data_IF_157606399918
#
_entry.id   IF_157606399918
#
_cell.length_a   1.000
_cell.length_b   1.000
_cell.length_c   1.000
_cell.angle_alpha   90.00
_cell.angle_beta   90.00
_cell.angle_gamma   90.00
#
_symmetry.space_group_name_H-M   'P 1'
#
loop_
_entity.id
_entity.type
_entity.pdbx_description
1 polymer ?
#
# COMPACT_ATOMS: atom_id res chain seq x y z
N UNK A 1 9.39 -6.57 3.46
CA UNK A 1 8.47 -5.97 3.36
C UNK A 1 7.65 -7.27 2.45
N UNK A 2 6.57 -7.84 2.93
CA UNK A 2 6.03 -9.05 2.27
C UNK A 2 5.15 -8.51 1.00
N UNK A 3 6.10 -9.08 -0.36
CA UNK A 3 5.45 -8.76 -1.49
C UNK A 3 3.89 -8.94 -1.81
N UNK A 4 3.30 -10.34 -1.23
CA UNK A 4 2.29 -10.68 -1.45
C UNK A 4 0.98 -9.46 -1.50
N UNK A 5 1.52 -8.68 -0.10
CA UNK A 5 0.37 -7.50 0.24
C UNK A 5 0.47 -6.23 -1.12
N UNK A 6 0.94 -6.36 -2.52
CA UNK A 6 1.11 -5.20 -3.47
C UNK A 6 1.29 -6.29 -4.53
N UNK A 7 0.49 -5.78 -5.68
CA UNK A 7 0.24 -5.94 -6.69
C UNK A 7 1.51 -5.66 -7.54
N UNK A 8 1.77 -7.00 -8.35
CA UNK A 8 2.84 -6.85 -8.90
C UNK A 8 3.61 -5.73 -9.94
N UNK A 9 2.50 -4.79 -10.59
CA UNK A 9 2.51 -3.69 -11.12
C UNK A 9 3.04 -2.57 -9.75
N UNK A 10 3.26 -2.90 -8.54
CA UNK A 10 3.28 -2.26 -7.69
C UNK A 10 4.74 -2.52 -6.74
N UNK A 11 5.31 -3.85 -7.20
CA UNK A 11 6.57 -4.27 -6.66
C UNK A 11 8.03 -2.72 -6.55
N UNK A 12 8.27 -2.02 -7.32
CA UNK A 12 9.48 -1.54 -7.63
C UNK A 12 8.68 -0.13 -6.94
N UNK A 13 7.49 0.59 -6.98
CA UNK A 13 7.15 1.73 -6.06
C UNK A 13 7.22 1.36 -4.23
N UNK A 14 6.42 0.06 -4.16
CA UNK A 14 6.46 -0.86 -2.75
C UNK A 14 7.85 -0.76 -2.17
N UNK A 15 8.64 -1.46 -3.09
CA UNK A 15 10.33 -1.08 -2.69
C UNK A 15 10.96 0.20 -2.30
N UNK A 16 10.81 0.76 -3.45
CA UNK A 16 11.08 2.43 -3.51
C UNK A 16 10.49 3.15 -1.76
N UNK A 17 9.55 2.82 -1.19
CA UNK A 17 8.75 3.47 -0.45
C UNK A 17 9.42 2.72 1.09
N UNK A 18 9.46 1.26 1.05
CA UNK A 18 10.70 0.70 2.12
C UNK A 18 11.74 1.18 2.08
N UNK A 19 12.41 1.36 0.95
CA UNK A 19 13.55 1.68 1.29
C UNK A 19 13.89 3.31 1.63
N UNK A 20 13.10 4.46 1.36
CA UNK A 20 12.60 5.89 2.09
C UNK A 20 12.92 5.56 2.86
N UNK A 21 11.78 5.00 3.76
CA UNK A 21 11.37 4.23 5.27
C UNK A 21 12.85 3.96 6.37
N UNK A 22 13.68 3.25 5.78
CA UNK A 22 14.61 2.97 6.52
C UNK A 22 15.94 3.80 6.75
N UNK A 23 16.08 4.33 5.20
CA UNK A 23 16.80 5.86 5.05
C UNK A 23 16.33 6.87 6.41
N UNK A 24 14.89 7.18 6.60
CA UNK A 24 14.34 8.23 7.16
C UNK A 24 14.51 7.81 8.61
N UNK A 25 14.17 6.59 8.87
CA UNK A 25 14.63 5.92 10.30
C UNK A 25 15.52 5.81 10.83
N UNK A 26 16.64 5.96 9.68
CA UNK A 26 18.31 6.05 10.37
C UNK A 26 18.95 7.68 10.55
N UNK A 27 18.41 8.17 9.68
CA UNK A 27 18.42 9.99 10.06
C UNK A 27 17.78 10.34 11.52
N UNK A 28 16.49 10.10 11.49
CA UNK A 28 15.96 10.11 12.54
C UNK A 28 16.40 9.76 14.19
N UNK A 29 17.15 8.71 13.87
CA UNK A 29 17.88 8.06 14.81
C UNK A 29 18.85 8.93 15.09
N UNK A 30 19.58 9.51 13.96
CA UNK A 30 21.09 9.99 14.16
C UNK A 30 20.40 11.37 14.73
N UNK A 31 19.86 12.24 14.25
CA UNK A 31 19.54 13.18 14.83
C UNK A 31 18.99 13.44 16.01
N UNK A 32 18.47 12.28 16.69
CA UNK A 32 17.86 12.59 18.00
C UNK A 32 18.67 11.95 18.88
N UNK A 33 20.34 11.78 18.73
CA UNK A 33 21.38 11.68 18.91
C UNK A 33 22.13 12.77 19.45
N UNK A 34 21.85 13.76 18.35
CA UNK A 34 22.30 14.90 17.54
C UNK A 34 21.77 16.19 18.66
N UNK A 35 20.79 15.71 18.77
CA UNK A 35 19.77 16.96 19.67
C UNK A 35 18.92 17.93 18.19
N UNK A 36 19.22 17.54 17.34
CA UNK A 36 18.49 18.51 15.82
C UNK A 36 16.78 18.06 16.12
N UNK A 37 16.13 18.17 16.98
CA UNK A 37 14.53 17.72 17.03
C UNK A 37 13.79 17.97 15.51
N UNK A 38 14.81 18.93 15.19
CA UNK A 38 13.82 19.95 13.80
C UNK A 38 14.11 18.40 12.58
N UNK A 39 15.57 18.40 12.02
CA UNK A 39 15.67 17.33 11.25
C UNK A 39 15.12 15.96 11.50
N UNK A 40 14.64 15.58 13.36
CA UNK A 40 13.99 14.12 13.13
C UNK A 40 12.83 14.53 13.21
N UNK A 41 12.14 15.65 13.13
CA UNK A 41 10.52 15.73 13.03
C UNK A 41 10.68 15.61 11.05
N UNK A 42 11.18 16.31 10.55
CA UNK A 42 10.91 16.15 8.98
C UNK A 42 10.97 14.69 8.61
N UNK A 43 11.99 14.31 9.14
CA UNK A 43 12.71 12.51 8.75
C UNK A 43 11.73 11.56 9.17
N UNK A 44 10.71 11.74 10.32
CA UNK A 44 9.66 11.60 10.81
C UNK A 44 8.35 11.72 9.64
N UNK A 45 8.33 13.02 9.31
CA UNK A 45 6.93 13.19 8.77
C UNK A 45 7.22 12.40 6.94
N UNK A 46 8.47 12.42 6.27
CA UNK A 46 8.61 11.78 5.50
C UNK A 46 8.42 10.03 5.22
N UNK A 47 9.18 9.61 6.43
CA UNK A 47 8.76 8.49 6.53
C UNK A 47 7.03 8.03 7.01
N UNK A 48 6.45 9.02 7.26
CA UNK A 48 4.82 8.79 7.79
C UNK A 48 3.82 8.91 6.28
N UNK A 49 4.71 9.77 5.24
CA UNK A 49 4.16 9.50 3.92
C UNK A 49 4.66 8.50 2.94
N UNK A 50 5.69 7.70 3.20
CA UNK A 50 6.03 6.88 2.98
C UNK A 50 5.06 5.55 3.48
N UNK A 51 5.09 5.60 4.74
CA UNK A 51 3.76 4.34 5.44
C UNK A 51 2.99 4.21 4.40
N UNK A 52 2.22 5.64 4.45
CA UNK A 52 0.72 5.97 3.86
C UNK A 52 0.44 5.29 2.27
N UNK A 53 1.68 5.35 1.65
CA UNK A 53 1.93 5.31 0.48
C UNK A 53 1.53 3.56 0.07
N UNK A 54 2.07 2.75 1.14
CA UNK A 54 2.31 1.39 1.30
C UNK A 54 0.88 1.17 1.45
N UNK A 55 0.22 1.51 2.58
CA UNK A 55 -0.83 0.82 2.77
C UNK A 55 -2.00 1.48 1.80
N UNK A 56 -1.85 2.31 0.78
CA UNK A 56 -2.64 2.76 -0.25
C UNK A 56 -2.93 1.66 -1.08
N UNK A 57 -1.30 1.16 -1.56
CA UNK A 57 -1.05 -0.13 -1.83
C UNK A 57 -1.90 -1.11 -1.68
N UNK A 58 -1.58 -1.29 -0.15
CA UNK A 58 -2.25 -2.62 0.48
C UNK A 58 -3.97 -2.55 0.46
N UNK A 59 -4.28 -1.45 -0.01
CA UNK A 59 -5.76 -1.43 0.22
C UNK A 59 -6.83 -2.18 -1.27
N UNK A 60 -5.43 -1.22 -2.41
CA UNK A 60 -5.73 -1.48 -3.63
C UNK A 60 -6.11 -2.88 -3.94
N UNK A 61 -4.86 -3.35 -3.39
CA UNK A 61 -4.97 -5.02 -3.16
C UNK A 61 -6.04 -5.89 -3.26
N UNK A 62 -6.09 -5.57 -1.34
CA UNK A 62 -7.25 -6.38 -0.71
C UNK A 62 -8.23 -6.14 -1.74
N UNK A 63 -8.71 -4.64 -1.94
CA UNK A 63 -9.80 -4.39 -2.87
C UNK A 63 -10.38 -5.31 -4.20
N UNK A 64 -9.35 -5.56 -4.86
CA UNK A 64 -8.87 -6.09 -6.68
C UNK A 64 -8.75 -7.23 -6.13
N UNK A 65 -8.45 -7.96 -4.96
CA UNK A 65 -8.50 -9.71 -4.23
C UNK A 65 -9.99 -9.97 -4.13
N UNK A 66 -11.00 -8.77 -3.52
CA UNK A 66 -12.21 -8.69 -3.12
C UNK A 66 -13.29 -9.09 -4.03
N UNK A 67 -13.05 -7.88 -5.20
CA UNK A 67 -13.79 -8.12 -6.50
C UNK A 67 -13.53 -9.37 -7.76
N UNK A 68 -12.27 -9.63 -7.31
CA UNK A 68 -11.73 -10.69 -8.13
C UNK A 68 -12.73 -12.67 -7.47
N UNK A 69 -12.62 -12.06 -6.37
CA UNK A 69 -13.52 -13.37 -5.73
C UNK A 69 -15.20 -13.21 -5.72
N UNK A 70 -15.47 -12.02 -5.86
CA UNK A 70 -17.20 -11.91 -6.34
C UNK A 70 -17.22 -12.28 -7.78
N UNK A 71 -16.22 -11.87 -8.75
CA UNK A 71 -16.53 -12.28 -9.95
C UNK A 71 -16.54 -13.44 -10.10
N UNK A 72 -15.85 -14.24 -9.40
CA UNK A 72 -15.21 -15.63 -9.52
C UNK A 72 -16.96 -16.50 -8.93
N UNK A 73 -17.49 -16.06 -7.53
CA UNK A 73 -18.14 -16.79 -7.00
C UNK A 73 -19.17 -16.58 -8.27
N UNK A 74 -19.40 -15.32 -8.76
CA UNK A 74 -20.51 -15.21 -9.68
C UNK A 74 -20.71 -15.71 -10.98
N UNK A 75 -19.39 -15.84 -11.69
CA UNK A 75 -19.57 -17.11 -12.70
C UNK A 75 -19.96 -18.68 -12.72
N UNK A 76 -19.14 -18.80 -10.84
CA UNK A 76 -19.49 -20.07 -10.40
C UNK A 76 -21.30 -20.19 -10.48
N UNK A 77 -22.19 -19.24 -10.23
CA UNK A 77 -23.53 -19.48 -10.09
C UNK A 77 -24.09 -19.16 -11.23
N UNK A 78 -23.27 -18.86 -12.92
CA UNK A 78 -23.67 -19.13 -13.92
C UNK A 78 -24.78 -17.56 -14.03
N UNK A 79 -23.86 -16.52 -13.25
CA UNK A 79 -24.60 -15.19 -13.41
C UNK A 79 -24.47 -14.18 -14.36
N UNK A 80 -25.06 -13.82 -15.27
CA UNK A 80 -24.24 -12.80 -16.46
C UNK A 80 -23.43 -11.99 -15.80
N UNK A 81 -22.61 -11.74 -17.25
CA UNK A 81 -21.91 -10.48 -17.24
C UNK A 81 -22.39 -8.95 -16.65
N UNK A 82 -23.91 -8.32 -17.13
CA UNK A 82 -24.39 -7.56 -16.93
C UNK A 82 -24.62 -7.44 -15.65
N UNK A 83 -25.22 -8.49 -14.79
CA UNK A 83 -25.81 -8.52 -13.59
C UNK A 83 -24.43 -7.91 -12.42
N UNK A 84 -23.46 -8.46 -13.08
CA UNK A 84 -21.87 -8.41 -12.26
C UNK A 84 -21.57 -7.43 -11.82
N UNK A 85 -21.56 -6.49 -13.60
CA UNK A 85 -21.76 -5.06 -13.54
C UNK A 85 -22.60 -4.46 -12.81
N UNK A 86 -23.50 -4.54 -12.22
CA UNK A 86 -24.54 -3.70 -11.49
C UNK A 86 -24.29 -4.00 -10.79
N UNK A 87 -24.06 -5.17 -10.05
CA UNK A 87 -23.08 -4.76 -8.41
C UNK A 87 -22.09 -4.58 -8.14
N UNK A 88 -21.21 -4.19 -9.44
CA UNK A 88 -19.67 -3.84 -9.31
C UNK A 88 -19.88 -1.92 -9.16
N UNK A 89 -20.96 -1.49 -9.88
CA UNK A 89 -21.23 -0.30 -9.70
C UNK A 89 -22.41 0.28 -8.84
N UNK A 90 -23.18 -0.39 -8.15
CA UNK A 90 -23.99 0.01 -6.97
C UNK A 90 -24.00 0.37 -5.70
#
# INVERSE_FOLDING_TARGET
MDVNNFLAEDYPAAFKETICIMDCIYVMRQELVEGDYEQAIVATENALRSFKELYKMQQEKAHRDEVQAIIQEAKEKGMGIVIIQGLLNG
#
